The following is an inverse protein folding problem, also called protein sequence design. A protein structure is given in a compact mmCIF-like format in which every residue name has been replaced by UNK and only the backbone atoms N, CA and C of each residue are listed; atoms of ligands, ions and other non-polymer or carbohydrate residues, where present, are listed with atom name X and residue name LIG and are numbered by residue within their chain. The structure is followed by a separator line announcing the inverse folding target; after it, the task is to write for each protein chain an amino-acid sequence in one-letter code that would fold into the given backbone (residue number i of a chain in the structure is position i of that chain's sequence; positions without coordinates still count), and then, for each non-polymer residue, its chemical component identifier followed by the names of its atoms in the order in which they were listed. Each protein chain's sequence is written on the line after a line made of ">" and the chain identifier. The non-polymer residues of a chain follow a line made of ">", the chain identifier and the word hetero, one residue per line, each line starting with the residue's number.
data_IF_484465544324
#
_entry.id   IF_484465544324
#
_cell.length_a   1.000
_cell.length_b   1.000
_cell.length_c   1.000
_cell.angle_alpha   90.00
_cell.angle_beta   90.00
_cell.angle_gamma   90.00
#
_symmetry.space_group_name_H-M   'P 1'
#
loop_
_entity.id
_entity.type
_entity.pdbx_description
1 polymer ?
#
# COMPACT_ATOMS: atom_id res chain seq x y z
N UNK A 1 -6.82 38.31 -5.50
CA UNK A 1 -8.39 37.20 -4.98
C UNK A 1 -8.37 36.67 -6.18
N UNK A 2 -8.26 35.57 -6.11
CA UNK A 2 -9.01 34.88 -8.02
C UNK A 2 -9.69 33.31 -7.17
N UNK A 3 -11.19 33.98 -7.33
CA UNK A 3 -11.69 32.57 -6.61
C UNK A 3 -12.80 32.39 -8.06
N UNK A 4 -12.47 30.79 -8.81
CA UNK A 4 -13.63 29.97 -9.32
C UNK A 4 -12.69 28.80 -9.92
N UNK A 5 -13.44 27.85 -9.27
CA UNK A 5 -14.32 26.63 -9.99
C UNK A 5 -13.61 25.55 -11.37
N UNK A 6 -12.99 24.73 -10.42
CA UNK A 6 -13.16 23.14 -10.69
C UNK A 6 -12.49 21.96 -9.29
N UNK A 7 -13.42 21.25 -8.79
CA UNK A 7 -13.50 20.85 -8.00
C UNK A 7 -12.79 19.51 -8.99
N UNK A 8 -11.92 19.79 -8.82
CA UNK A 8 -10.63 18.50 -9.37
C UNK A 8 -9.13 18.76 -8.54
N UNK A 9 -9.16 17.69 -7.58
CA UNK A 9 -8.17 17.07 -7.06
C UNK A 9 -6.90 17.21 -8.06
N UNK A 10 -5.53 18.35 -8.29
CA UNK A 10 -4.71 18.13 -8.55
C UNK A 10 -4.30 16.47 -8.41
N UNK A 11 -3.72 15.52 -9.90
CA UNK A 11 -3.22 14.34 -9.37
C UNK A 11 -2.09 14.19 -8.23
N UNK A 12 -1.24 15.13 -8.18
CA UNK A 12 -0.23 15.00 -6.79
C UNK A 12 -1.59 14.91 -5.33
N UNK A 13 -2.75 15.49 -5.61
CA UNK A 13 -3.77 15.14 -4.28
C UNK A 13 -4.72 14.05 -4.29
N UNK A 14 -5.05 13.86 -5.35
CA UNK A 14 -5.60 12.31 -5.30
C UNK A 14 -4.50 11.47 -4.83
N UNK A 15 -3.40 11.42 -5.50
CA UNK A 15 -2.32 10.58 -5.24
C UNK A 15 -2.02 10.21 -3.40
N UNK A 16 -2.15 11.40 -3.10
CA UNK A 16 -2.07 11.62 -1.71
C UNK A 16 -2.98 11.12 -1.07
N UNK A 17 -4.27 11.49 -1.27
CA UNK A 17 -5.37 10.80 -0.62
C UNK A 17 -5.54 9.26 -1.00
N UNK A 18 -5.21 8.66 -2.06
CA UNK A 18 -5.18 7.24 -2.03
C UNK A 18 -4.42 6.65 -1.13
N UNK A 19 -2.79 7.08 -1.20
CA UNK A 19 -2.15 6.64 -0.04
C UNK A 19 -2.40 6.95 1.08
N UNK A 20 -2.91 8.12 1.77
CA UNK A 20 -3.43 8.19 3.15
C UNK A 20 -4.66 7.08 3.39
N UNK A 21 -5.35 7.01 2.80
CA UNK A 21 -6.65 6.43 2.70
C UNK A 21 -6.33 4.27 2.88
N UNK A 22 -5.16 4.05 1.91
CA UNK A 22 -4.66 2.94 1.91
C UNK A 22 -3.77 2.45 3.27
N UNK A 23 -2.89 3.81 3.89
CA UNK A 23 -2.15 3.52 4.80
C UNK A 23 -3.13 3.31 5.88
N UNK A 24 -4.12 4.75 6.22
CA UNK A 24 -4.73 5.17 7.21
C UNK A 24 -6.02 4.03 7.39
N UNK A 25 -6.81 3.69 6.66
CA UNK A 25 -7.82 3.12 6.59
C UNK A 25 -6.88 1.33 6.91
N UNK A 26 -6.20 0.63 6.39
CA UNK A 26 -5.15 -0.80 6.12
C UNK A 26 -4.26 -0.62 6.87
N UNK A 27 -3.52 -0.05 6.83
CA UNK A 27 -2.37 -0.54 8.37
C UNK A 27 -2.33 -0.22 9.21
N UNK A 28 -3.02 1.30 9.62
CA UNK A 28 -3.19 1.54 11.08
C UNK A 28 -4.19 0.77 11.75
N UNK A 29 -5.46 0.59 11.02
CA UNK A 29 -6.79 -0.19 11.60
C UNK A 29 -6.20 -1.82 11.66
N UNK A 30 -5.32 -2.09 11.31
CA UNK A 30 -4.72 -4.29 11.15
C UNK A 30 -4.12 -3.86 12.82
N UNK A 31 -3.08 -3.14 12.71
CA UNK A 31 -2.38 -2.94 13.79
C UNK A 31 -2.91 -2.31 14.95
N UNK A 32 -4.12 -1.48 14.76
CA UNK A 32 -4.80 -1.23 15.83
C UNK A 32 -5.64 -2.78 16.68
N UNK A 33 -6.21 -3.34 15.50
CA UNK A 33 -6.89 -4.84 16.22
C UNK A 33 -6.03 -5.89 16.21
N UNK A 34 -4.29 -5.64 15.81
CA UNK A 34 -3.67 -6.51 16.66
C UNK A 34 -3.56 -6.27 17.28
N UNK A 35 -3.39 -5.23 17.98
CA UNK A 35 -2.30 -4.53 19.45
C UNK A 35 -3.63 -4.52 20.13
N UNK A 36 -4.82 -4.87 19.85
CA UNK A 36 -5.72 -4.97 20.99
C UNK A 36 -5.91 -6.44 21.20
N UNK A 37 -5.34 -7.40 20.42
CA UNK A 37 -5.80 -8.87 20.92
C UNK A 37 -4.72 -9.85 20.89
N UNK A 38 -3.78 -9.12 20.06
CA UNK A 38 -2.68 -10.29 20.46
C UNK A 38 -1.17 -9.47 20.84
N UNK A 39 -0.13 -10.46 21.82
CA UNK A 39 0.83 -9.63 22.34
C UNK A 39 1.87 -9.13 20.94
N UNK A 40 2.49 -8.13 21.65
CA UNK A 40 3.36 -6.89 20.75
C UNK A 40 4.45 -7.66 19.90
N UNK A 41 5.11 -8.86 20.67
CA UNK A 41 5.63 -9.53 19.57
C UNK A 41 5.17 -10.36 18.62
N UNK A 42 3.69 -10.72 18.28
CA UNK A 42 3.55 -11.63 17.29
C UNK A 42 3.13 -10.95 16.40
N UNK A 43 2.61 -9.64 16.81
CA UNK A 43 2.85 -8.42 15.59
C UNK A 43 3.83 -8.04 15.12
N UNK A 44 5.27 -7.91 15.61
CA UNK A 44 6.19 -7.70 14.67
C UNK A 44 6.49 -8.89 13.92
N UNK A 45 6.53 -10.08 14.29
CA UNK A 45 6.69 -11.60 13.61
C UNK A 45 5.70 -11.39 12.53
N UNK A 46 4.61 -11.43 12.81
CA UNK A 46 3.32 -10.91 11.29
C UNK A 46 3.81 -10.16 10.18
N UNK A 47 4.43 -9.17 10.58
CA UNK A 47 4.57 -7.72 9.79
C UNK A 47 6.14 -8.08 9.24
N UNK A 48 6.90 -8.78 9.75
CA UNK A 48 8.18 -9.39 9.12
C UNK A 48 8.37 -10.41 8.30
N UNK A 49 6.84 -11.53 8.49
CA UNK A 49 6.35 -12.42 7.57
C UNK A 49 5.81 -12.25 6.43
N UNK A 50 4.89 -10.97 7.05
CA UNK A 50 4.03 -10.03 5.60
C UNK A 50 5.52 -9.39 4.65
N UNK A 51 5.76 -8.57 4.94
CA UNK A 51 7.48 -8.19 4.84
C UNK A 51 8.16 -9.10 3.20
N UNK A 52 8.86 -10.12 4.17
CA UNK A 52 9.11 -11.06 3.45
C UNK A 52 8.43 -11.44 2.13
N UNK A 53 7.19 -12.25 2.40
CA UNK A 53 6.13 -12.82 0.85
C UNK A 53 5.74 -11.49 0.37
N UNK A 54 5.90 -10.12 0.72
CA UNK A 54 5.52 -9.27 -0.13
C UNK A 54 6.66 -8.40 -1.43
N UNK A 55 8.15 -8.90 -0.71
CA UNK A 55 8.99 -8.95 -1.46
C UNK A 55 9.47 -10.38 -2.43
N UNK A 56 9.17 -11.25 -1.89
CA UNK A 56 9.05 -12.41 -3.03
C UNK A 56 8.12 -12.60 -3.90
N UNK A 57 6.89 -12.26 -3.90
CA UNK A 57 5.69 -11.87 -5.09
C UNK A 57 6.51 -10.47 -5.95
N UNK A 58 7.13 -9.62 -5.01
CA UNK A 58 8.13 -8.58 -5.72
C UNK A 58 9.02 -9.12 -7.50
N UNK A 59 9.65 -10.34 -6.53
CA UNK A 59 10.97 -10.65 -7.49
C UNK A 59 10.01 -11.95 -8.45
N UNK A 60 8.32 -11.97 -8.43
CA UNK A 60 7.88 -13.09 -9.05
C UNK A 60 7.70 -12.24 -10.10
N UNK A 61 7.14 -11.34 -9.59
CA UNK A 61 6.35 -10.07 -11.14
C UNK A 61 7.90 -9.49 -11.68
N UNK A 62 8.38 -9.10 -10.87
CA UNK A 62 9.69 -8.55 -11.63
C UNK A 62 10.76 -10.11 -12.30
N UNK A 63 10.53 -10.99 -12.15
CA UNK A 63 11.02 -11.92 -13.40
C UNK A 63 9.74 -12.44 -14.63
N UNK A 64 8.80 -11.91 -13.75
CA UNK A 64 7.53 -12.17 -14.95
C UNK A 64 7.53 -11.18 -16.11
N UNK A 65 7.84 -9.93 -15.47
CA UNK A 65 8.30 -8.73 -16.45
C UNK A 65 9.26 -8.72 -17.60
N UNK A 66 10.07 -9.57 -16.56
CA UNK A 66 11.70 -9.11 -17.30
C UNK A 66 11.55 -10.21 -18.66
N UNK A 67 10.43 -11.61 -18.70
CA UNK A 67 10.16 -12.66 -19.44
C UNK A 67 9.53 -11.95 -20.18
N UNK A 68 8.49 -11.70 -20.12
CA UNK A 68 6.81 -11.06 -21.15
C UNK A 68 7.25 -9.83 -20.87
N UNK A 69 7.68 -8.81 -20.93
CA UNK A 69 7.83 -7.01 -21.39
C UNK A 69 6.96 -6.85 -22.27
N UNK A 70 6.09 -7.73 -22.86
CA UNK A 70 4.82 -7.69 -23.59
C UNK A 70 3.41 -7.61 -22.92
N UNK A 71 3.75 -8.01 -21.81
CA UNK A 71 2.65 -7.83 -20.80
C UNK A 71 2.80 -6.44 -19.80
N UNK A 72 2.44 -5.47 -20.28
CA UNK A 72 1.90 -4.19 -19.47
C UNK A 72 0.84 -4.78 -18.36
N UNK A 73 1.54 -4.96 -17.51
CA UNK A 73 1.04 -5.23 -15.98
C UNK A 73 -0.30 -4.25 -15.70
N UNK A 74 -1.57 -4.52 -16.21
CA UNK A 74 -2.84 -3.69 -15.80
C UNK A 74 -3.94 -4.68 -15.12
#
# INVERSE_FOLDING_TARGET
>A
MSESGENKLSQSSLIGLVIGSMIGGGAFNLMSDMGGQAGGLAIIIGWIITAIGMISLAFVFQNLTNERPDLDGG
#
